data_IF_401365842092
#
_entry.id   IF_401365842092
#
_cell.length_a   1.000
_cell.length_b   1.000
_cell.length_c   1.000
_cell.angle_alpha   90.00
_cell.angle_beta   90.00
_cell.angle_gamma   90.00
#
_symmetry.space_group_name_H-M   'P 1'
#
loop_
_entity.id
_entity.type
_entity.pdbx_description
1 polymer ?
#
# COMPACT_ATOMS: atom_id res chain seq x y z
N UNK A 1 1.77 10.32 33.88
CA UNK A 1 2.59 9.41 33.06
C UNK A 1 2.17 9.39 31.71
N UNK A 2 2.85 9.25 30.94
CA UNK A 2 2.57 9.21 29.55
C UNK A 2 2.91 7.50 29.08
N UNK A 3 1.87 6.80 28.71
CA UNK A 3 1.53 5.36 27.94
C UNK A 3 1.66 5.90 26.72
N UNK A 4 3.16 6.37 26.12
CA UNK A 4 3.19 5.83 24.55
C UNK A 4 2.58 4.39 24.24
N UNK A 5 1.72 4.44 23.67
CA UNK A 5 0.88 3.19 23.08
C UNK A 5 2.10 2.09 22.46
N UNK A 6 2.60 1.21 23.14
CA UNK A 6 3.44 0.49 22.39
C UNK A 6 3.00 -0.15 21.27
N UNK A 7 3.23 0.13 20.22
CA UNK A 7 2.64 -0.66 18.50
C UNK A 7 2.83 -1.78 18.93
N UNK A 8 1.96 -2.86 19.49
CA UNK A 8 1.73 -3.70 19.36
C UNK A 8 2.55 -4.00 17.83
N UNK A 9 3.36 -4.37 17.79
CA UNK A 9 4.06 -5.54 16.45
C UNK A 9 3.68 -6.86 16.12
N UNK A 10 1.90 -6.70 16.04
CA UNK A 10 1.05 -6.97 14.62
C UNK A 10 2.54 -7.65 13.72
N UNK A 11 2.38 -8.77 13.31
CA UNK A 11 3.00 -8.98 11.79
C UNK A 11 3.03 -8.23 11.14
N UNK A 12 4.00 -7.54 10.06
CA UNK A 12 3.60 -6.55 9.28
C UNK A 12 2.33 -7.21 8.21
N UNK A 13 1.63 -6.18 7.87
CA UNK A 13 0.34 -6.56 6.95
C UNK A 13 0.92 -6.89 5.95
N UNK A 14 0.36 -7.79 4.97
CA UNK A 14 0.63 -8.35 3.70
C UNK A 14 0.05 -7.05 2.60
N UNK A 15 1.30 -6.02 2.06
CA UNK A 15 0.80 -5.20 1.16
C UNK A 15 0.62 -5.91 -0.57
N UNK A 16 -0.58 -5.80 -1.34
CA UNK A 16 -0.72 -6.47 -2.25
C UNK A 16 -0.63 -4.98 -3.51
N UNK A 17 -0.64 -4.91 -4.93
CA UNK A 17 -0.78 -4.34 -5.97
C UNK A 17 -1.65 -4.48 -6.69
N UNK A 18 -2.55 -3.77 -6.96
CA UNK A 18 -3.33 -3.90 -8.64
C UNK A 18 -2.82 -2.39 -9.86
N UNK A 19 -3.27 -2.55 -10.75
CA UNK A 19 -3.27 -1.81 -11.52
C UNK A 19 -4.90 -0.99 -11.75
N UNK A 20 -4.27 0.32 -12.06
CA UNK A 20 -6.03 1.03 -12.17
C UNK A 20 -6.16 1.32 -13.59
N UNK A 21 -6.53 -0.06 -14.24
CA UNK A 21 -7.24 0.16 -15.90
C UNK A 21 -7.66 1.17 -16.68
N UNK A 22 -8.03 2.56 -16.24
CA UNK A 22 -8.78 3.70 -16.60
C UNK A 22 -8.01 4.34 -17.69
N UNK A 23 -7.56 3.21 -19.09
CA UNK A 23 -8.07 4.67 -20.19
C UNK A 23 -6.99 5.30 -20.43
N UNK A 24 -5.98 5.77 -19.46
CA UNK A 24 -5.05 6.78 -19.48
C UNK A 24 -3.73 6.32 -19.89
N UNK A 25 -2.88 6.28 -20.43
CA UNK A 25 -1.75 5.64 -20.86
C UNK A 25 -0.47 5.57 -19.85
N UNK A 26 -0.72 6.26 -18.50
CA UNK A 26 0.44 6.80 -17.83
C UNK A 26 0.38 5.28 -16.49
N UNK A 27 -0.43 4.69 -16.37
CA UNK A 27 -0.22 3.14 -15.59
C UNK A 27 -0.08 3.88 -14.44
N UNK A 28 -1.40 3.34 -13.53
CA UNK A 28 -1.52 3.67 -12.01
C UNK A 28 -1.29 2.70 -11.44
N UNK A 29 -0.78 2.17 -10.11
CA UNK A 29 -0.79 1.52 -9.49
C UNK A 29 -1.00 1.63 -8.09
N UNK A 30 -1.95 0.79 -7.51
CA UNK A 30 -2.77 0.98 -6.16
C UNK A 30 -2.33 -0.36 -5.34
N UNK A 31 -1.04 0.18 -4.17
CA UNK A 31 -0.86 -0.41 -2.80
C UNK A 31 -1.92 -0.53 -1.51
N UNK A 32 -2.52 -1.80 -1.25
CA UNK A 32 -3.07 -1.77 -0.31
C UNK A 32 -3.22 -3.14 -0.02
N UNK A 33 -3.37 -2.96 1.41
CA UNK A 33 -3.98 -4.23 2.27
C UNK A 33 -4.65 -5.40 2.18
N UNK A 34 -3.64 -6.86 2.04
CA UNK A 34 -4.71 -7.65 0.94
C UNK A 34 -5.76 -8.39 2.16
N UNK A 35 -5.75 -8.85 3.21
CA UNK A 35 -6.93 -9.02 4.77
C UNK A 35 -7.64 -8.05 5.50
N UNK A 36 -7.62 -6.49 4.55
CA UNK A 36 -8.23 -5.40 5.25
C UNK A 36 -9.43 -5.30 3.98
N UNK A 37 -10.42 -4.97 4.45
CA UNK A 37 -11.90 -4.22 4.10
C UNK A 37 -11.23 -2.67 3.77
N UNK A 38 -11.91 -1.90 2.60
CA UNK A 38 -11.94 -0.66 2.33
C UNK A 38 -12.64 -0.22 3.38
N UNK A 39 -12.31 0.01 4.88
CA UNK A 39 -12.80 0.90 5.71
C UNK A 39 -11.85 2.72 5.43
N UNK A 40 -12.36 3.27 4.63
CA UNK A 40 -12.25 4.96 4.29
C UNK A 40 -11.21 5.48 6.05
N UNK A 41 -11.35 4.91 7.01
CA UNK A 41 -10.99 5.17 8.01
C UNK A 41 -9.82 5.10 8.57
N UNK A 42 -9.13 3.52 7.92
CA UNK A 42 -8.29 3.17 8.93
C UNK A 42 -7.31 2.20 7.93
N UNK A 43 -7.46 1.79 6.62
CA UNK A 43 -7.10 1.25 5.60
C UNK A 43 -6.44 2.43 4.85
N UNK A 44 -5.09 1.98 4.68
CA UNK A 44 -4.27 3.07 3.97
C UNK A 44 -4.08 2.56 2.51
N UNK A 45 -4.43 3.15 1.65
CA UNK A 45 -4.30 3.00 0.15
C UNK A 45 -3.10 3.93 -0.37
N UNK A 46 -2.77 3.49 -1.14
CA UNK A 46 -1.12 4.08 -1.61
C UNK A 46 -1.44 4.02 -3.45
N UNK A 47 -2.06 5.27 -4.27
CA UNK A 47 -1.84 4.84 -5.41
C UNK A 47 -0.98 5.92 -5.74
N UNK A 48 0.46 5.08 -6.93
CA UNK A 48 1.00 5.91 -7.37
C UNK A 48 1.46 5.31 -8.98
N UNK A 49 1.65 6.60 -9.87
CA UNK A 49 2.73 6.29 -11.00
C UNK A 49 3.40 4.96 -11.43
N UNK A 50 3.06 4.19 -12.42
CA UNK A 50 4.01 3.18 -12.35
C UNK A 50 5.46 3.21 -12.56
N UNK A 51 5.44 4.56 -13.04
CA UNK A 51 7.00 5.28 -12.99
C UNK A 51 7.73 5.23 -12.09
N UNK A 52 6.61 5.75 -10.94
CA UNK A 52 7.66 5.90 -9.60
C UNK A 52 7.78 4.87 -8.86
N UNK A 53 7.70 3.11 -9.52
CA UNK A 53 7.67 2.30 -8.45
C UNK A 53 8.79 1.59 -9.37
N UNK A 54 9.55 1.46 -8.20
CA UNK A 54 11.25 0.12 -8.36
C UNK A 54 10.81 -0.89 -8.55
N UNK A 55 11.72 -1.50 -9.97
CA UNK A 55 11.44 -2.83 -10.19
C UNK A 55 11.87 -3.83 -9.16
N UNK A 56 11.28 -4.86 -9.09
CA UNK A 56 11.87 -5.70 -8.07
C UNK A 56 13.07 -6.52 -8.32
N UNK A 57 14.05 -6.33 -9.01
CA UNK A 57 14.95 -6.88 -9.56
C UNK A 57 16.27 -5.86 -9.15
N UNK A 58 16.04 -4.59 -8.82
CA UNK A 58 16.80 -3.66 -8.41
C UNK A 58 16.82 -3.15 -6.72
N UNK A 59 15.80 -4.16 -6.04
CA UNK A 59 15.53 -4.02 -4.71
C UNK A 59 16.92 -4.47 -3.86
N UNK A 60 17.66 -3.32 -3.11
CA UNK A 60 18.82 -3.74 -2.23
C UNK A 60 18.29 -4.12 -1.13
#
# INVERSE_FOLDING_TARGET
MSTSPTRVRAEPPELVCKRTDDADASGEVTFFERERDPDDRTTRWITVSESDCVPRSEWR
#
